data_IF_023514869735
#
_entry.id   IF_023514869735
#
_cell.length_a   1.000
_cell.length_b   1.000
_cell.length_c   1.000
_cell.angle_alpha   90.00
_cell.angle_beta   90.00
_cell.angle_gamma   90.00
#
_symmetry.space_group_name_H-M   'P 1'
#
loop_
_entity.id
_entity.type
_entity.pdbx_description
1 polymer ?
#
# COMPACT_ATOMS: atom_id res chain seq x y z
N UNK A 1 9.71 -15.62 18.88
CA UNK A 1 8.55 -17.07 17.60
C UNK A 1 9.66 -17.66 16.52
N UNK A 2 10.63 -16.69 16.21
CA UNK A 2 11.42 -17.41 15.08
C UNK A 2 12.22 -18.84 15.06
N UNK A 3 13.35 -18.30 16.16
CA UNK A 3 13.60 -19.93 16.84
C UNK A 3 12.74 -20.97 17.08
N UNK A 4 11.52 -20.72 17.41
CA UNK A 4 10.80 -21.67 17.82
C UNK A 4 9.72 -22.58 16.52
N UNK A 5 9.87 -21.52 15.18
CA UNK A 5 8.63 -22.20 14.86
C UNK A 5 9.36 -22.53 13.29
N UNK A 6 11.14 -21.99 13.05
CA UNK A 6 11.59 -21.98 11.61
C UNK A 6 11.53 -23.41 11.13
N UNK A 7 11.80 -24.72 11.78
CA UNK A 7 11.98 -26.02 11.49
C UNK A 7 10.42 -26.30 11.26
N UNK A 8 9.42 -25.97 11.91
CA UNK A 8 8.02 -26.74 11.51
C UNK A 8 7.24 -26.10 10.18
N UNK A 9 7.29 -24.41 10.25
CA UNK A 9 7.43 -23.98 8.96
C UNK A 9 8.19 -24.20 7.98
N UNK A 10 9.43 -24.48 7.92
CA UNK A 10 10.15 -24.78 6.27
C UNK A 10 9.71 -25.84 6.18
N UNK A 11 9.82 -27.04 6.94
CA UNK A 11 8.90 -28.33 6.58
C UNK A 11 7.65 -28.89 6.53
N UNK A 12 6.93 -28.04 7.00
CA UNK A 12 5.37 -28.36 6.58
C UNK A 12 5.34 -27.31 5.43
N UNK A 13 5.74 -26.51 4.90
CA UNK A 13 5.47 -25.43 3.76
C UNK A 13 6.65 -25.98 2.47
N UNK A 14 7.71 -26.58 2.76
CA UNK A 14 8.48 -26.37 2.01
C UNK A 14 9.05 -25.21 1.42
N UNK A 15 9.05 -24.43 2.48
CA UNK A 15 9.97 -23.19 2.27
C UNK A 15 11.25 -22.86 2.11
N UNK A 16 11.96 -22.05 1.20
CA UNK A 16 13.77 -22.03 1.32
C UNK A 16 13.47 -21.31 2.53
N UNK A 17 15.34 -21.25 3.44
CA UNK A 17 15.53 -20.35 4.16
C UNK A 17 14.34 -19.07 4.31
N UNK A 18 15.06 -18.74 3.44
CA UNK A 18 14.40 -16.99 3.41
C UNK A 18 13.04 -16.26 3.33
N UNK A 19 12.29 -17.39 3.05
CA UNK A 19 10.86 -17.30 2.18
C UNK A 19 10.02 -17.90 3.77
N UNK A 20 10.92 -18.60 4.37
CA UNK A 20 9.91 -19.23 5.80
C UNK A 20 10.26 -17.63 6.80
N UNK A 21 11.58 -17.28 6.80
CA UNK A 21 12.02 -16.39 7.53
C UNK A 21 11.26 -14.83 7.74
N UNK A 22 10.82 -15.02 6.06
CA UNK A 22 10.06 -13.78 5.99
C UNK A 22 8.78 -13.96 6.20
N UNK A 23 8.16 -15.20 5.89
CA UNK A 23 6.50 -15.65 6.65
C UNK A 23 6.53 -15.29 8.05
N UNK A 24 7.22 -15.94 8.88
CA UNK A 24 7.41 -15.88 9.72
C UNK A 24 7.75 -14.40 10.55
N UNK A 25 8.10 -13.71 10.02
CA UNK A 25 8.42 -11.81 10.49
C UNK A 25 7.21 -11.60 9.97
N UNK A 26 6.47 -11.35 8.93
CA UNK A 26 5.57 -10.95 8.53
C UNK A 26 3.93 -11.18 9.34
N UNK A 27 3.95 -12.43 9.85
CA UNK A 27 2.73 -12.50 11.27
C UNK A 27 3.31 -12.02 12.74
N UNK A 28 4.82 -11.95 13.00
CA UNK A 28 4.61 -11.37 13.44
C UNK A 28 4.46 -9.81 13.85
N UNK A 29 4.76 -9.01 12.77
CA UNK A 29 4.70 -7.64 12.59
C UNK A 29 3.14 -7.88 12.45
N UNK A 30 2.43 -8.15 12.14
CA UNK A 30 1.07 -8.47 12.11
C UNK A 30 0.31 -8.35 13.44
N UNK A 31 0.92 -9.44 14.10
CA UNK A 31 0.57 -9.66 15.91
C UNK A 31 1.32 -8.15 17.12
N UNK A 32 2.61 -7.88 16.33
CA UNK A 32 3.32 -6.49 17.06
C UNK A 32 1.78 -5.43 16.58
N UNK A 33 1.33 -5.33 15.07
CA UNK A 33 0.32 -4.04 15.08
C UNK A 33 -0.36 -4.08 15.61
N UNK A 34 -1.36 -5.40 16.00
CA UNK A 34 -2.38 -5.88 16.62
C UNK A 34 -2.33 -5.11 17.86
N UNK A 35 -1.63 -6.08 18.49
CA UNK A 35 -1.00 -4.72 20.22
C UNK A 35 -0.93 -4.17 20.35
N UNK A 36 -0.20 -3.26 19.29
CA UNK A 36 -0.09 -1.44 19.89
C UNK A 36 -1.39 -1.00 19.57
N UNK A 37 -2.30 -1.50 18.68
CA UNK A 37 -3.70 -1.05 18.36
C UNK A 37 -4.37 -1.30 19.36
N UNK A 38 -4.42 -2.17 20.50
CA UNK A 38 -5.32 -2.84 21.34
C UNK A 38 -6.36 -3.58 20.44
N UNK A 39 -5.96 -4.11 19.11
CA UNK A 39 -6.87 -5.07 18.57
C UNK A 39 -6.97 -6.65 18.85
N UNK A 40 -7.74 -7.31 18.42
CA UNK A 40 -7.41 -9.05 18.18
C UNK A 40 -7.82 -9.12 16.62
N UNK A 41 -6.05 -9.95 16.33
CA UNK A 41 -6.26 -10.23 15.18
C UNK A 41 -6.88 -11.85 15.14
N UNK A 42 -7.88 -11.40 14.65
CA UNK A 42 -9.02 -12.39 14.45
C UNK A 42 -8.73 -13.75 13.09
N UNK A 43 -8.30 -13.67 12.35
CA UNK A 43 -7.57 -14.06 10.91
C UNK A 43 -6.43 -13.33 10.27
N UNK A 44 -5.35 -14.02 9.42
CA UNK A 44 -4.29 -13.33 8.95
C UNK A 44 -4.56 -13.92 7.64
N UNK A 45 -4.73 -12.65 6.79
CA UNK A 45 -4.87 -12.79 5.22
C UNK A 45 -3.57 -12.78 4.80
N UNK A 46 -3.39 -13.60 3.99
CA UNK A 46 -1.96 -13.45 3.39
C UNK A 46 -2.21 -12.78 2.12
N UNK A 47 -2.25 -11.46 2.30
CA UNK A 47 -2.33 -10.32 0.99
C UNK A 47 -0.94 -10.13 0.57
N UNK A 48 0.06 -10.17 1.06
CA UNK A 48 2.05 -10.17 0.63
C UNK A 48 2.66 -10.82 1.20
N UNK A 49 3.66 -10.78 0.37
CA UNK A 49 5.13 -11.32 0.56
C UNK A 49 6.11 -10.49 0.53
N UNK A 50 6.72 -10.33 1.29
CA UNK A 50 7.86 -9.40 1.52
C UNK A 50 9.01 -10.24 0.74
N UNK A 51 10.33 -9.38 0.07
CA UNK A 51 11.81 -9.81 -0.44
C UNK A 51 12.78 -8.96 -0.38
N UNK A 52 13.82 -9.70 0.34
CA UNK A 52 14.94 -8.94 0.35
C UNK A 52 15.93 -9.28 -1.23
N UNK A 53 17.48 -8.66 -0.85
CA UNK A 53 18.14 -9.05 -2.10
C UNK A 53 18.56 -9.93 -2.36
N UNK A 54 17.95 -11.02 -1.28
CA UNK A 54 18.57 -12.83 -1.86
C UNK A 54 17.76 -13.47 -2.14
N UNK A 55 16.54 -13.09 -2.38
CA UNK A 55 15.09 -13.81 -3.01
C UNK A 55 14.42 -12.99 -4.16
N UNK A 56 14.94 -11.15 -4.12
CA UNK A 56 14.21 -10.37 -5.45
C UNK A 56 15.56 -10.12 -5.74
N UNK A 57 15.62 -9.72 -7.57
CA UNK A 57 15.95 -8.96 -7.99
C UNK A 57 15.32 -8.13 -9.47
N UNK A 58 15.82 -6.82 -9.51
CA UNK A 58 15.06 -6.42 -10.85
C UNK A 58 16.50 -6.35 -12.13
N UNK A 59 15.78 -6.76 -13.02
CA UNK A 59 16.59 -6.78 -14.23
C UNK A 59 16.02 -5.35 -14.95
N UNK A 60 16.49 -4.80 -15.74
CA UNK A 60 16.08 -3.39 -16.29
C UNK A 60 16.42 -3.80 -17.56
N UNK A 61 16.95 -4.72 -18.35
CA UNK A 61 17.29 -5.31 -20.10
C UNK A 61 16.13 -5.55 -20.23
N UNK A 62 15.30 -6.18 -19.38
CA UNK A 62 14.08 -6.74 -20.24
C UNK A 62 12.72 -6.14 -19.17
N UNK A 63 12.86 -5.71 -18.18
CA UNK A 63 11.91 -5.14 -17.28
C UNK A 63 11.29 -6.04 -16.48
N UNK A 64 11.94 -7.17 -15.82
CA UNK A 64 11.37 -8.41 -14.97
C UNK A 64 12.01 -8.50 -14.25
N UNK A 65 11.08 -8.53 -13.01
CA UNK A 65 11.81 -9.05 -11.59
C UNK A 65 11.72 -10.88 -11.40
N UNK A 66 12.96 -11.20 -10.85
CA UNK A 66 13.18 -12.46 -10.48
C UNK A 66 12.48 -12.62 -8.87
N UNK A 67 11.86 -13.19 -8.63
CA UNK A 67 11.29 -14.08 -7.11
C UNK A 67 11.53 -15.23 -6.99
N UNK A 68 12.25 -16.01 -5.83
CA UNK A 68 12.04 -17.03 -4.99
C UNK A 68 10.93 -17.31 -4.76
N UNK A 69 10.16 -18.23 -5.91
CA UNK A 69 8.55 -18.96 -5.54
C UNK A 69 9.09 -20.08 -4.48
N UNK A 70 8.04 -21.20 -4.43
CA UNK A 70 8.04 -22.44 -3.24
C UNK A 70 8.85 -23.10 -3.71
N UNK A 71 8.66 -23.19 -5.38
CA UNK A 71 9.08 -24.48 -6.05
C UNK A 71 10.26 -23.95 -7.64
N UNK A 72 10.87 -22.91 -6.76
CA UNK A 72 12.16 -22.25 -7.75
C UNK A 72 12.13 -20.93 -7.63
N UNK A 73 13.36 -20.04 -8.74
CA UNK A 73 13.32 -18.39 -8.60
C UNK A 73 12.70 -18.55 -10.29
N UNK A 74 11.57 -17.66 -10.36
CA UNK A 74 10.81 -17.02 -11.14
C UNK A 74 10.61 -15.63 -12.03
N UNK A 75 10.74 -15.50 -13.15
CA UNK A 75 10.89 -14.66 -13.63
C UNK A 75 9.83 -13.71 -14.60
N UNK A 76 9.44 -12.75 -13.64
CA UNK A 76 7.97 -12.02 -14.31
C UNK A 76 8.30 -10.60 -14.81
N UNK A 77 7.82 -10.63 -15.85
CA UNK A 77 7.34 -8.95 -16.53
C UNK A 77 6.78 -8.01 -15.79
N UNK A 78 7.20 -6.92 -16.28
CA UNK A 78 6.75 -6.03 -15.50
C UNK A 78 5.81 -5.09 -16.52
N UNK A 79 4.94 -4.83 -15.96
CA UNK A 79 4.29 -4.04 -16.61
C UNK A 79 3.95 -2.34 -16.52
N UNK A 80 5.43 -2.20 -15.99
CA UNK A 80 6.03 -0.83 -15.95
C UNK A 80 5.87 0.38 -17.05
N UNK A 81 4.93 1.23 -16.59
CA UNK A 81 4.85 2.44 -17.85
C UNK A 81 6.04 3.83 -17.31
N UNK A 82 6.00 4.43 -18.29
CA UNK A 82 7.85 5.23 -18.34
C UNK A 82 7.62 5.72 -17.23
N UNK A 83 6.96 6.45 -16.56
CA UNK A 83 7.30 6.45 -15.11
C UNK A 83 7.79 6.09 -13.77
N UNK A 84 7.35 4.94 -14.09
CA UNK A 84 8.06 3.49 -13.35
C UNK A 84 9.49 3.21 -13.25
N UNK A 85 9.67 2.92 -14.86
CA UNK A 85 10.64 2.82 -15.92
C UNK A 85 12.02 3.46 -15.05
N UNK A 86 11.56 5.30 -15.09
CA UNK A 86 12.87 6.40 -15.07
C UNK A 86 12.96 6.25 -13.47
N UNK A 87 12.24 6.04 -12.75
CA UNK A 87 12.44 6.04 -11.45
C UNK A 87 13.35 4.76 -10.99
N UNK A 88 13.16 3.67 -11.50
CA UNK A 88 13.67 2.54 -11.28
C UNK A 88 15.32 2.34 -12.18
N UNK A 89 15.36 3.10 -13.39
CA UNK A 89 16.49 3.61 -14.02
C UNK A 89 18.15 3.43 -13.59
N UNK A 90 18.72 2.51 -13.75
CA UNK A 90 20.15 2.91 -12.68
C UNK A 90 20.15 2.61 -11.55
N UNK A 91 18.97 1.72 -11.15
CA UNK A 91 18.75 1.46 -9.65
C UNK A 91 19.54 0.65 -9.10
N UNK A 92 19.48 -0.29 -7.91
CA UNK A 92 19.75 -1.50 -7.68
C UNK A 92 18.99 -2.16 -6.61
N UNK A 93 17.45 -1.60 -6.38
CA UNK A 93 16.59 -2.28 -5.63
C UNK A 93 16.95 -3.69 -4.78
N UNK A 94 16.85 -3.54 -3.48
CA UNK A 94 17.22 -4.51 -2.40
C UNK A 94 16.06 -5.10 -1.87
N UNK A 95 14.89 -4.16 -1.77
CA UNK A 95 13.68 -4.85 -1.00
C UNK A 95 12.49 -5.12 -2.23
N UNK A 96 11.10 -5.45 -2.13
CA UNK A 96 10.05 -5.34 -2.52
C UNK A 96 8.69 -6.08 -2.17
N UNK A 97 7.92 -5.98 -1.86
CA UNK A 97 6.62 -6.75 -1.36
C UNK A 97 5.91 -6.80 -2.76
N UNK A 98 5.50 -8.09 -2.76
CA UNK A 98 4.73 -8.77 -3.85
C UNK A 98 3.33 -8.87 -3.17
N UNK A 99 1.86 -8.00 -3.86
CA UNK A 99 0.48 -7.96 -2.92
C UNK A 99 -0.54 -8.70 -3.85
N UNK A 100 -0.97 -9.67 -3.18
CA UNK A 100 -2.33 -9.55 -3.86
C UNK A 100 -3.75 -8.79 -3.49
N UNK A 101 -4.21 -8.80 -4.82
CA UNK A 101 -5.14 -7.49 -4.59
C UNK A 101 -6.31 -8.82 -4.54
N UNK A 102 -7.70 -8.27 -3.94
CA UNK A 102 -8.92 -8.85 -4.12
C UNK A 102 -9.48 -9.07 -5.16
N UNK A 103 -8.94 -8.94 -6.67
CA UNK A 103 -9.72 -8.75 -7.83
C UNK A 103 -8.75 -10.10 -8.57
N UNK A 104 -8.01 -10.87 -7.89
CA UNK A 104 -6.79 -12.17 -8.03
C UNK A 104 -5.42 -11.56 -8.93
N UNK A 105 -5.44 -9.60 -9.10
CA UNK A 105 -4.20 -9.11 -9.67
C UNK A 105 -2.74 -9.28 -8.67
N UNK A 106 -1.82 -9.13 -9.03
CA UNK A 106 -0.57 -9.02 -8.06
C UNK A 106 0.23 -7.93 -8.60
N UNK A 107 0.56 -7.18 -7.79
CA UNK A 107 1.42 -5.89 -8.24
C UNK A 107 3.00 -6.16 -6.76
N UNK A 108 3.66 -5.80 -7.43
CA UNK A 108 5.35 -5.83 -6.81
C UNK A 108 5.11 -4.24 -6.68
N UNK A 109 5.74 -4.08 -4.87
CA UNK A 109 6.33 -2.49 -4.65
C UNK A 109 7.56 -2.66 -4.82
N UNK A 110 8.33 -2.16 -5.50
CA UNK A 110 10.00 -1.80 -5.43
C UNK A 110 10.22 -0.51 -4.52
N UNK A 111 11.28 -1.39 -3.45
CA UNK A 111 11.84 -0.11 -2.88
C UNK A 111 13.36 0.01 -3.04
N UNK A 112 13.05 1.95 -3.25
CA UNK A 112 14.17 2.21 -4.03
C UNK A 112 14.90 2.89 -3.00
N UNK A 113 16.56 2.85 -2.47
CA UNK A 113 17.05 4.21 -1.79
C UNK A 113 17.32 5.26 -3.06
N UNK A 114 17.34 6.57 -2.14
CA UNK A 114 17.31 7.89 -2.90
C UNK A 114 18.02 8.11 -2.41
N UNK A 115 19.57 9.33 -2.46
CA UNK A 115 20.20 9.37 -2.29
C UNK A 115 19.56 11.04 -1.39
N UNK A 116 19.30 11.61 -0.23
CA UNK A 116 18.91 12.66 0.37
C UNK A 116 20.02 13.89 0.26
N UNK A 117 19.82 14.94 -0.02
CA UNK A 117 20.67 15.61 0.02
C UNK A 117 20.94 16.40 1.37
N UNK A 118 22.59 16.81 2.11
CA UNK A 118 22.31 17.01 3.63
C UNK A 118 21.49 18.10 3.72
N UNK A 119 20.50 18.64 4.96
CA UNK A 119 20.04 19.52 4.90
C UNK A 119 20.99 20.61 5.19
N UNK A 120 20.77 21.77 5.00
CA UNK A 120 21.10 22.88 4.18
C UNK A 120 21.52 23.95 5.91
N UNK A 121 22.64 23.84 6.31
CA UNK A 121 23.01 24.84 7.98
C UNK A 121 22.77 25.98 7.56
N UNK A 122 21.75 26.58 8.30
CA UNK A 122 21.35 28.24 7.45
C UNK A 122 20.69 28.58 9.25
N UNK A 123 20.89 29.93 9.44
CA UNK A 123 20.44 30.59 10.73
C UNK A 123 19.17 31.07 10.18
N UNK A 124 18.80 31.35 9.13
CA UNK A 124 17.67 31.96 8.97
C UNK A 124 16.71 30.54 8.53
N UNK A 125 15.61 31.05 9.51
CA UNK A 125 14.34 29.83 8.98
C UNK A 125 12.97 31.07 8.75
N UNK A 126 12.15 30.15 8.19
CA UNK A 126 10.90 31.00 8.20
C UNK A 126 9.97 29.63 8.86
N UNK A 127 8.92 29.68 9.74
CA UNK A 127 7.58 29.02 10.01
C UNK A 127 6.98 29.31 9.20
N UNK A 128 6.29 28.05 8.65
CA UNK A 128 5.48 27.84 8.46
C UNK A 128 4.42 26.68 9.12
N UNK A 129 3.18 27.39 9.31
CA UNK A 129 1.97 26.46 9.65
C UNK A 129 0.69 26.07 8.60
N UNK A 130 0.49 25.19 8.39
CA UNK A 130 0.00 24.03 7.80
C UNK A 130 -1.42 23.80 8.22
N UNK A 131 -2.47 25.20 8.14
CA UNK A 131 -4.07 25.00 8.06
C UNK A 131 -5.05 24.72 7.30
N UNK A 132 -6.29 24.50 8.03
CA UNK A 132 -7.74 24.53 6.86
C UNK A 132 -8.34 25.61 6.51
N UNK A 133 -8.00 26.70 7.34
CA UNK A 133 -8.05 28.30 6.75
C UNK A 133 -7.34 28.86 5.96
N UNK A 134 -5.77 28.52 6.24
CA UNK A 134 -4.96 28.86 5.13
C UNK A 134 -4.12 27.44 4.88
N UNK A 135 -3.91 26.98 3.96
CA UNK A 135 -2.76 26.19 3.14
C UNK A 135 -1.56 26.32 3.64
N UNK A 136 -0.84 27.56 3.63
CA UNK A 136 0.05 28.34 4.37
C UNK A 136 0.45 29.12 4.76
N UNK A 137 0.71 29.57 6.47
CA UNK A 137 0.59 31.04 6.85
C UNK A 137 2.07 30.91 7.50
N UNK A 138 2.96 32.01 7.04
CA UNK A 138 4.37 32.01 7.66
C UNK A 138 4.58 32.87 8.47
N UNK A 139 5.49 32.64 9.29
CA UNK A 139 5.59 33.74 10.25
C UNK A 139 5.93 35.05 9.73
N UNK A 140 6.29 35.47 8.66
CA UNK A 140 6.58 36.74 7.91
C UNK A 140 5.06 37.25 7.59
N UNK A 141 3.84 36.44 8.18
CA UNK A 141 2.62 37.24 7.67
C UNK A 141 2.26 37.36 6.24
N UNK A 142 3.19 36.26 5.61
CA UNK A 142 2.20 35.49 4.04
C UNK A 142 1.40 34.62 4.40
N UNK A 143 0.40 34.44 3.90
CA UNK A 143 -0.95 33.71 3.44
C UNK A 143 -0.94 33.41 2.43
N UNK A 144 -1.86 31.95 2.13
CA UNK A 144 -2.55 31.44 1.41
C UNK A 144 -3.52 30.87 1.34
N UNK A 145 -4.84 31.03 1.03
CA UNK A 145 -6.36 30.84 1.38
C UNK A 145 -6.33 29.33 0.97
N UNK A 146 -6.81 28.86 1.89
CA UNK A 146 -7.68 27.69 1.40
C UNK A 146 -8.88 27.53 1.25
N UNK A 147 -9.50 28.57 0.72
CA UNK A 147 -11.05 28.92 0.97
C UNK A 147 -11.59 28.02 -0.26
N UNK A 148 -11.12 27.90 -1.28
CA UNK A 148 -11.44 26.81 -2.54
C UNK A 148 -11.36 25.32 -2.28
N UNK A 149 -10.38 24.92 -1.67
CA UNK A 149 -10.25 23.57 -0.65
C UNK A 149 -11.33 23.60 0.15
N UNK A 150 -11.47 24.34 0.86
CA UNK A 150 -12.44 24.10 1.86
C UNK A 150 -14.24 24.04 1.49
N UNK A 151 -14.31 25.06 0.39
CA UNK A 151 -15.72 24.94 -0.10
C UNK A 151 -16.02 23.54 -0.45
N UNK A 152 -15.06 23.05 -1.26
CA UNK A 152 -15.51 21.47 -1.93
C UNK A 152 -15.37 20.36 -0.59
N UNK A 153 -14.82 20.63 0.53
CA UNK A 153 -14.75 19.93 1.33
C UNK A 153 -16.20 20.05 1.94
N UNK A 154 -16.46 20.76 2.23
CA UNK A 154 -17.62 21.15 2.87
C UNK A 154 -19.08 20.90 2.12
N UNK A 155 -19.19 20.93 0.79
CA UNK A 155 -19.80 20.81 -0.23
C UNK A 155 -19.97 18.81 -0.11
N UNK A 156 -18.64 18.00 -0.16
CA UNK A 156 -19.00 16.91 -0.01
C UNK A 156 -19.76 16.61 1.28
N UNK A 157 -18.88 16.98 2.59
CA UNK A 157 -19.44 16.76 3.89
C UNK A 157 -21.18 16.92 4.17
N UNK A 158 -21.59 17.94 3.81
CA UNK A 158 -23.05 18.42 3.59
C UNK A 158 -23.68 17.18 2.53
N UNK A 159 -23.20 17.12 1.46
CA UNK A 159 -23.64 15.47 0.60
C UNK A 159 -24.20 14.16 1.32
N UNK A 160 -22.36 14.09 2.22
CA UNK A 160 -22.48 12.76 2.69
C UNK A 160 -23.74 12.56 3.81
N UNK A 161 -23.73 14.01 4.74
CA UNK A 161 -24.37 13.98 5.65
C UNK A 161 -26.21 13.72 5.22
N UNK A 162 -26.61 14.19 4.16
CA UNK A 162 -27.71 13.98 3.66
C UNK A 162 -27.79 12.66 3.48
N UNK A 163 -27.24 11.80 2.47
CA UNK A 163 -26.96 10.49 1.88
C UNK A 163 -27.31 9.27 3.02
N UNK A 164 -26.27 10.01 3.83
CA UNK A 164 -26.26 9.17 5.28
C UNK A 164 -27.72 9.06 5.98
N UNK A 165 -27.80 10.32 6.03
CA UNK A 165 -29.35 10.47 7.20
C UNK A 165 -30.93 9.57 5.95
N UNK A 166 -30.44 10.15 4.74
CA UNK A 166 -31.58 9.17 3.55
C UNK A 166 -31.18 7.79 3.79
N UNK A 167 -30.20 7.10 4.06
CA UNK A 167 -29.55 5.93 3.91
C UNK A 167 -30.44 5.19 5.44
N UNK A 168 -30.46 5.64 6.57
CA UNK A 168 -31.23 5.21 7.59
C UNK A 168 -32.68 5.25 7.59
N UNK A 169 -33.42 6.29 6.94
CA UNK A 169 -34.87 6.73 7.35
C UNK A 169 -35.53 6.44 6.02
N UNK A 170 -34.95 6.19 4.86
CA UNK A 170 -35.60 6.56 3.49
C UNK A 170 -36.19 5.40 2.98
N UNK A 171 -37.27 4.99 2.20
CA UNK A 171 -38.15 3.70 1.88
C UNK A 171 -37.24 2.67 1.14
N UNK A 172 -37.28 1.64 1.14
CA UNK A 172 -36.18 0.35 0.86
C UNK A 172 -35.40 1.05 -0.41
N UNK A 173 -35.95 1.37 -1.69
CA UNK A 173 -35.53 1.99 -3.03
C UNK A 173 -34.40 3.16 -2.83
N UNK A 174 -34.42 4.10 -1.85
CA UNK A 174 -34.10 5.45 -1.59
C UNK A 174 -33.02 5.04 -0.76
N UNK A 175 -32.47 3.98 0.35
CA UNK A 175 -32.50 3.51 1.26
C UNK A 175 -30.39 2.89 0.39
N UNK A 176 -31.70 1.61 -0.79
CA UNK A 176 -30.70 0.82 -1.95
C UNK A 176 -29.50 1.87 -2.58
N UNK A 177 -30.32 3.04 -2.97
CA UNK A 177 -29.78 3.78 -3.90
C UNK A 177 -28.40 4.63 -3.47
N UNK A 178 -29.19 5.69 -1.91
CA UNK A 178 -28.32 5.95 -1.24
C UNK A 178 -27.10 5.81 -0.74
N UNK A 179 -27.06 4.36 -0.21
CA UNK A 179 -25.98 3.18 -0.24
C UNK A 179 -25.38 3.25 -1.41
N UNK A 180 -25.95 3.23 -2.88
CA UNK A 180 -24.62 3.34 -3.88
C UNK A 180 -24.37 4.12 -3.83
N UNK A 181 -24.81 5.68 -3.89
CA UNK A 181 -23.91 6.69 -3.97
C UNK A 181 -22.64 7.44 -2.61
N UNK A 182 -23.01 6.56 -1.43
CA UNK A 182 -21.91 6.73 -0.69
C UNK A 182 -20.61 6.05 -1.08
N UNK A 183 -20.80 4.89 -1.60
CA UNK A 183 -19.77 4.13 -2.26
C UNK A 183 -19.20 4.59 -3.12
N UNK A 184 -19.91 5.51 -3.73
CA UNK A 184 -18.68 5.79 -4.96
C UNK A 184 -18.19 7.38 -4.18
N UNK A 185 -19.06 7.87 -3.27
CA UNK A 185 -18.76 9.09 -2.61
C UNK A 185 -17.14 8.91 -2.30
N UNK A 186 -16.75 7.82 -1.64
CA UNK A 186 -15.88 7.38 -0.92
C UNK A 186 -15.06 6.97 -1.26
N UNK A 187 -15.27 6.72 -2.61
CA UNK A 187 -13.65 6.83 -3.54
C UNK A 187 -13.32 8.05 -4.34
N UNK A 188 -13.71 9.37 -4.06
CA UNK A 188 -13.69 10.46 -4.48
C UNK A 188 -13.07 10.81 -3.16
N UNK A 189 -13.52 11.12 -2.18
CA UNK A 189 -12.65 11.63 -0.74
C UNK A 189 -11.62 11.47 -0.53
N UNK A 190 -11.13 9.88 -1.00
CA UNK A 190 -9.38 9.47 -0.32
C UNK A 190 -8.71 10.20 -1.08
N UNK A 191 -8.68 11.16 -2.66
CA UNK A 191 -8.21 11.52 -3.22
C UNK A 191 -7.18 12.79 -2.72
N UNK A 192 -8.13 13.58 -1.37
CA UNK A 192 -7.67 15.06 -1.15
C UNK A 192 -7.14 14.78 0.00
N UNK A 193 -6.14 14.09 0.51
CA UNK A 193 -5.36 13.73 1.96
C UNK A 193 -4.18 12.97 1.66
N UNK A 194 -3.50 12.88 0.39
CA UNK A 194 -2.00 12.56 0.40
C UNK A 194 -1.23 13.60 0.36
N UNK A 195 -0.30 13.85 1.83
CA UNK A 195 0.75 14.69 2.24
C UNK A 195 1.08 13.93 3.45
N UNK A 196 2.14 13.03 3.51
CA UNK A 196 3.13 12.45 4.45
C UNK A 196 3.96 11.78 3.55
N UNK A 197 5.15 11.30 4.34
CA UNK A 197 6.30 11.45 3.86
C UNK A 197 6.76 10.38 2.48
N UNK A 198 7.86 10.94 1.85
CA UNK A 198 8.61 10.31 0.38
C UNK A 198 9.29 8.89 0.66
N UNK A 199 8.63 7.68 1.20
CA UNK A 199 8.89 6.31 0.63
C UNK A 199 8.08 6.13 -0.90
N UNK A 200 8.49 6.48 -2.17
CA UNK A 200 8.06 6.35 -3.05
C UNK A 200 7.97 4.60 -3.40
N UNK A 201 6.95 4.16 -3.85
CA UNK A 201 6.85 3.05 -3.86
C UNK A 201 6.26 2.74 -5.53
N UNK A 202 7.15 2.54 -6.49
CA UNK A 202 6.48 2.04 -7.66
C UNK A 202 5.70 0.36 -7.72
N UNK A 203 4.45 1.27 -8.31
CA UNK A 203 3.26 0.06 -8.32
C UNK A 203 3.20 -0.64 -9.64
N UNK A 204 3.23 -1.43 -10.38
CA UNK A 204 3.33 -2.12 -11.37
C UNK A 204 2.07 -3.88 -11.14
N UNK A 205 1.05 -3.43 -12.16
CA UNK A 205 0.12 -4.72 -12.24
C UNK A 205 0.34 -6.07 -13.03
N UNK A 206 0.39 -7.31 -12.78
CA UNK A 206 0.74 -8.18 -13.27
C UNK A 206 -0.55 -9.01 -12.99
N UNK A 207 -0.91 -9.63 -14.16
CA UNK A 207 -1.79 -10.61 -14.66
C UNK A 207 -0.98 -11.84 -14.83
N UNK A 208 -1.50 -13.21 -14.36
CA UNK A 208 -0.62 -14.29 -14.90
C UNK A 208 -1.33 -14.25 -16.37
N UNK A 209 -0.88 -15.71 -17.46
CA UNK A 209 -2.51 -16.03 -18.04
C UNK A 209 -2.94 -16.99 -17.23
N UNK A 210 -4.32 -17.03 -17.70
CA UNK A 210 -5.31 -18.64 -16.80
C UNK A 210 -4.60 -20.09 -16.89
N UNK A 211 -3.68 -19.93 -15.93
CA UNK A 211 -3.57 -21.57 -15.78
C UNK A 211 -4.63 -21.71 -15.04
N UNK A 212 -5.33 -22.85 -15.66
CA UNK A 212 -6.23 -24.02 -14.60
C UNK A 212 -5.58 -24.78 -13.49
N UNK A 213 -5.58 -23.89 -12.29
CA UNK A 213 -4.88 -24.64 -11.40
C UNK A 213 -6.51 -25.01 -10.31
N UNK A 214 -6.81 -26.45 -10.40
CA UNK A 214 -7.83 -26.59 -9.52
C UNK A 214 -7.80 -26.56 -8.50
N UNK A 215 -9.23 -26.03 -7.73
CA UNK A 215 -9.85 -25.80 -6.46
C UNK A 215 -8.84 -26.94 -5.41
N UNK A 216 -8.52 -26.60 -4.68
CA UNK A 216 -8.76 -27.35 -3.10
C UNK A 216 -8.88 -26.23 -1.93
N UNK A 217 -10.42 -26.38 -1.18
CA UNK A 217 -10.51 -26.39 0.52
C UNK A 217 -11.32 -27.16 0.79
N UNK A 218 -10.62 -27.87 1.64
CA UNK A 218 -11.56 -29.21 2.58
C UNK A 218 -11.17 -28.57 3.68
N UNK A 219 -11.42 -28.05 4.72
CA UNK A 219 -12.45 -28.42 5.72
C UNK A 219 -12.10 -30.12 6.33
N UNK A 220 -11.49 -30.02 7.29
CA UNK A 220 -11.50 -30.66 8.75
C UNK A 220 -10.90 -30.05 9.74
#
# INVERSE_FOLDING_TARGET
MQKLLYHDVRNRFGLSANLAIQAIRRVCDNRKAAHTNKSKVVEFDATSIPYDARIFSLREADWTVSLTLLYGRERLALMAGSYQRDKLAGRAPKAAQLCLHRDGSYTIHIQIEVPTEPPVLTDKAIGVDLGRTDLAYTSRGKSWSGEQIRRVRDRYSRLRAALERKATKGTRSTRRRCRGLLRRLSGRERSDSSGKPTTRSATTLWRPPKAKVPWWYSKT
#
